data_IF_220282324953
#
_entry.id   IF_220282324953
#
_cell.length_a   1.000
_cell.length_b   1.000
_cell.length_c   1.000
_cell.angle_alpha   90.00
_cell.angle_beta   90.00
_cell.angle_gamma   90.00
#
_symmetry.space_group_name_H-M   'P 1'
#
loop_
_entity.id
_entity.type
_entity.pdbx_description
1 polymer ?
#
# COMPACT_ATOMS: atom_id res chain seq x y z
N UNK A 1 -78.40 20.79 -27.12
CA UNK A 1 -77.22 20.86 -26.71
C UNK A 1 -76.77 21.51 -25.31
N UNK A 2 -76.44 20.41 -24.43
CA UNK A 2 -76.18 20.60 -22.88
C UNK A 2 -74.80 20.43 -23.10
N UNK A 3 -74.33 21.02 -21.60
CA UNK A 3 -73.08 21.47 -21.58
C UNK A 3 -72.98 20.27 -20.59
N UNK A 4 -71.31 19.73 -20.69
CA UNK A 4 -70.89 18.38 -20.35
C UNK A 4 -70.37 19.08 -18.77
N UNK A 5 -71.05 18.93 -17.48
CA UNK A 5 -70.63 19.56 -16.58
C UNK A 5 -69.36 19.02 -15.48
N UNK A 6 -69.19 17.66 -16.00
CA UNK A 6 -68.18 16.79 -15.61
C UNK A 6 -66.26 17.41 -15.48
N UNK A 7 -66.18 17.85 -15.79
CA UNK A 7 -64.25 18.31 -15.68
C UNK A 7 -64.12 18.97 -14.73
N UNK A 8 -65.53 19.77 -13.89
CA UNK A 8 -64.68 20.74 -12.79
C UNK A 8 -64.00 20.06 -11.44
N UNK A 9 -65.10 19.17 -11.41
CA UNK A 9 -64.69 18.31 -10.13
C UNK A 9 -62.96 17.31 -10.29
N UNK A 10 -62.69 17.17 -11.60
CA UNK A 10 -60.90 16.18 -11.65
C UNK A 10 -60.04 17.13 -11.23
N UNK A 11 -60.56 18.91 -11.69
CA UNK A 11 -59.19 19.67 -11.52
C UNK A 11 -58.86 19.78 -9.95
N UNK A 12 -60.06 20.14 -8.85
CA UNK A 12 -60.25 20.29 -7.83
C UNK A 12 -59.39 18.74 -6.92
N UNK A 13 -59.40 18.10 -7.31
CA UNK A 13 -58.59 16.75 -6.33
C UNK A 13 -57.63 16.91 -6.23
N UNK A 14 -56.91 17.07 -7.92
CA UNK A 14 -55.73 17.22 -8.06
C UNK A 14 -55.03 18.32 -7.60
N UNK A 15 -55.42 19.08 -7.13
CA UNK A 15 -55.26 20.86 -6.23
C UNK A 15 -55.15 20.28 -4.86
N UNK A 16 -55.48 19.67 -4.59
CA UNK A 16 -55.83 18.93 -3.10
C UNK A 16 -54.94 17.90 -2.49
N UNK A 17 -54.87 16.92 -3.31
CA UNK A 17 -53.40 16.10 -3.21
C UNK A 17 -52.62 17.39 -3.36
N UNK A 18 -51.89 17.88 -3.87
CA UNK A 18 -50.73 18.33 -4.43
C UNK A 18 -50.39 19.61 -3.31
N UNK A 19 -51.21 19.93 -2.39
CA UNK A 19 -51.57 20.77 -1.16
C UNK A 19 -51.21 19.76 0.08
N UNK A 20 -52.21 18.90 0.35
CA UNK A 20 -51.46 17.94 1.24
C UNK A 20 -49.86 17.48 1.41
N UNK A 21 -49.33 16.88 -0.01
CA UNK A 21 -48.03 16.79 -0.13
C UNK A 21 -47.24 18.11 -0.08
N UNK A 22 -46.98 19.13 -0.18
CA UNK A 22 -46.44 19.85 0.27
C UNK A 22 -46.51 20.30 1.71
N UNK A 23 -47.61 20.32 2.43
CA UNK A 23 -48.12 20.27 3.61
C UNK A 23 -46.76 19.11 4.53
N UNK A 24 -47.33 17.93 4.26
CA UNK A 24 -46.31 16.68 4.58
C UNK A 24 -44.69 17.24 4.33
N UNK A 25 -44.01 17.65 3.29
CA UNK A 25 -42.55 18.00 3.16
C UNK A 25 -42.46 19.13 3.95
N UNK A 26 -43.32 20.23 4.23
CA UNK A 26 -43.45 21.33 5.24
C UNK A 26 -43.07 20.85 6.75
N UNK A 27 -43.65 19.71 7.35
CA UNK A 27 -43.77 19.29 8.15
C UNK A 27 -42.68 18.52 8.63
N UNK A 28 -41.86 17.70 7.55
CA UNK A 28 -40.65 17.43 7.61
C UNK A 28 -39.93 18.10 7.85
N UNK A 29 -39.49 19.33 6.94
CA UNK A 29 -38.18 19.97 7.36
C UNK A 29 -38.46 20.59 8.60
N UNK A 30 -39.76 21.36 9.08
CA UNK A 30 -40.07 22.02 10.22
C UNK A 30 -39.50 20.99 11.41
N UNK A 31 -39.60 19.43 11.31
CA UNK A 31 -39.06 18.65 12.66
C UNK A 31 -37.62 18.14 12.43
N UNK A 32 -37.02 18.49 11.41
CA UNK A 32 -35.50 18.28 11.30
C UNK A 32 -34.91 19.87 11.84
N UNK A 33 -35.09 21.14 11.90
CA UNK A 33 -34.87 21.85 12.34
C UNK A 33 -34.96 22.41 13.30
N UNK A 34 -36.50 21.67 14.30
CA UNK A 34 -36.39 21.58 15.93
C UNK A 34 -35.58 20.80 16.48
N UNK A 35 -35.21 19.34 15.66
CA UNK A 35 -34.55 18.29 16.66
C UNK A 35 -32.81 18.58 16.15
N UNK A 36 -32.82 19.57 15.19
CA UNK A 36 -31.12 20.21 15.24
C UNK A 36 -30.51 21.51 16.53
N UNK A 37 -31.02 21.85 17.02
CA UNK A 37 -30.60 22.93 17.97
C UNK A 37 -30.50 22.55 19.28
N UNK A 38 -29.71 21.23 19.60
CA UNK A 38 -28.75 20.64 20.90
C UNK A 38 -27.76 20.97 20.92
N UNK A 39 -26.95 21.82 20.72
CA UNK A 39 -25.81 21.79 21.41
C UNK A 39 -25.49 21.33 22.32
N UNK A 40 -23.95 20.36 22.29
CA UNK A 40 -23.20 19.93 23.39
C UNK A 40 -22.94 21.02 24.28
N UNK A 41 -23.30 21.57 25.23
CA UNK A 41 -22.33 22.24 26.23
C UNK A 41 -20.81 22.22 25.98
N UNK A 42 -20.21 22.69 25.96
CA UNK A 42 -18.48 22.27 26.07
C UNK A 42 -18.00 22.70 27.66
N UNK A 43 -17.98 21.61 28.35
CA UNK A 43 -17.63 21.61 29.79
C UNK A 43 -16.09 21.54 29.53
N UNK A 44 -15.68 23.24 30.29
CA UNK A 44 -14.47 23.78 30.28
C UNK A 44 -13.96 22.86 31.83
N UNK A 45 -12.55 22.96 31.51
CA UNK A 45 -12.08 22.88 32.97
C UNK A 45 -12.17 21.59 33.44
N UNK A 46 -10.46 20.89 33.83
CA UNK A 46 -9.73 20.90 34.60
C UNK A 46 -8.09 20.21 34.36
N UNK A 47 -7.35 20.95 34.35
CA UNK A 47 -5.68 20.71 34.94
C UNK A 47 -5.18 19.91 34.22
N UNK A 48 -4.07 20.49 33.28
CA UNK A 48 -3.12 19.87 32.90
C UNK A 48 -2.20 18.95 34.32
N UNK A 49 -1.99 17.45 34.16
CA UNK A 49 -0.93 16.89 35.52
C UNK A 49 0.64 17.25 34.71
N UNK A 50 1.08 17.78 35.48
CA UNK A 50 2.68 17.53 34.73
C UNK A 50 3.47 16.26 34.84
N UNK A 51 3.42 15.65 33.87
CA UNK A 51 4.06 14.98 33.49
C UNK A 51 5.59 14.45 33.95
N UNK A 52 5.69 13.63 35.12
CA UNK A 52 7.25 13.31 35.67
C UNK A 52 8.09 13.56 34.63
N UNK A 53 9.41 14.01 35.25
CA UNK A 53 10.46 14.17 33.99
C UNK A 53 10.97 12.87 34.28
N UNK A 54 11.93 12.10 33.32
CA UNK A 54 12.67 10.62 33.04
C UNK A 54 13.87 10.93 34.52
N UNK A 55 13.64 10.39 35.87
CA UNK A 55 14.91 10.06 36.34
C UNK A 55 16.22 9.89 35.81
N UNK A 56 16.90 10.96 35.45
CA UNK A 56 18.35 10.48 35.34
C UNK A 56 18.96 9.37 36.16
N UNK A 57 19.25 7.87 35.20
CA UNK A 57 20.07 6.86 36.05
C UNK A 57 21.11 7.20 36.00
N UNK A 58 22.02 6.64 37.62
CA UNK A 58 23.02 6.95 37.63
C UNK A 58 24.02 6.40 36.37
N UNK A 59 25.31 7.78 36.27
CA UNK A 59 26.42 6.47 35.34
C UNK A 59 27.09 5.58 35.88
N UNK A 60 27.27 4.24 35.25
CA UNK A 60 28.01 3.32 35.58
C UNK A 60 29.25 3.66 36.55
N UNK A 61 29.21 3.51 37.65
CA UNK A 61 30.88 3.55 38.45
C UNK A 61 31.85 2.44 37.67
N UNK A 62 33.07 2.66 36.80
CA UNK A 62 34.08 1.86 36.62
C UNK A 62 34.56 0.98 37.19
N UNK A 63 34.25 -0.61 36.68
CA UNK A 63 34.53 -1.60 37.61
C UNK A 63 35.92 -1.90 37.38
N UNK A 64 36.40 -1.68 38.73
CA UNK A 64 38.21 -2.18 39.16
C UNK A 64 38.73 -3.28 37.91
N UNK A 65 39.20 -3.11 37.34
CA UNK A 65 40.04 -4.39 36.74
C UNK A 65 40.89 -4.85 37.56
N UNK A 66 40.84 -6.64 37.81
CA UNK A 66 41.50 -7.20 38.92
C UNK A 66 43.29 -7.21 38.18
N UNK A 67 44.23 -6.24 39.31
CA UNK A 67 45.26 -6.55 38.75
C UNK A 67 45.95 -8.47 39.03
N UNK A 68 46.01 -8.61 37.53
CA UNK A 68 46.47 -10.13 37.28
C UNK A 68 47.98 -10.48 38.07
N UNK A 69 48.22 -11.34 38.80
CA UNK A 69 49.08 -11.87 39.98
C UNK A 69 50.35 -12.19 39.02
N UNK A 70 51.70 -11.97 38.67
CA UNK A 70 52.81 -12.54 37.89
C UNK A 70 52.99 -13.80 38.39
N UNK A 71 52.41 -14.27 36.83
CA UNK A 71 52.37 -16.10 37.51
C UNK A 71 54.05 -16.15 36.60
N UNK A 72 54.84 -17.30 37.34
CA UNK A 72 56.14 -17.41 37.41
C UNK A 72 56.75 -18.02 36.06
N UNK A 73 57.62 -17.69 35.51
CA UNK A 73 57.95 -18.08 34.40
C UNK A 73 58.50 -19.76 34.08
N UNK A 74 57.83 -19.77 32.99
CA UNK A 74 58.20 -21.51 32.67
C UNK A 74 59.20 -21.54 31.91
N UNK A 75 59.95 -22.32 31.80
CA UNK A 75 61.30 -22.86 31.27
C UNK A 75 61.41 -22.80 30.02
N UNK A 76 62.36 -22.46 28.63
CA UNK A 76 62.01 -22.29 27.45
C UNK A 76 61.83 -23.69 26.49
N UNK A 77 61.03 -24.19 26.71
CA UNK A 77 60.76 -25.24 25.48
C UNK A 77 60.69 -24.58 24.77
N UNK A 78 62.59 -25.57 23.63
CA UNK A 78 62.51 -25.08 22.13
C UNK A 78 61.17 -25.14 21.19
N UNK A 79 60.59 -24.46 20.64
CA UNK A 79 60.16 -23.82 19.64
C UNK A 79 60.46 -24.43 17.83
N UNK A 80 60.01 -25.21 17.93
CA UNK A 80 59.59 -26.25 16.89
C UNK A 80 59.57 -25.25 15.64
N UNK A 81 60.08 -25.29 14.29
CA UNK A 81 60.55 -23.99 13.50
C UNK A 81 59.29 -23.71 12.97
N UNK A 82 58.51 -22.41 12.80
CA UNK A 82 57.40 -22.53 11.98
C UNK A 82 57.21 -23.29 10.71
N UNK A 83 56.04 -23.53 10.53
CA UNK A 83 55.54 -24.09 9.57
C UNK A 83 55.47 -23.29 8.59
N UNK A 84 56.03 -23.39 7.23
CA UNK A 84 55.58 -21.84 5.98
C UNK A 84 54.03 -21.48 5.87
N UNK A 85 53.53 -20.59 6.68
CA UNK A 85 52.48 -19.83 6.78
C UNK A 85 52.25 -19.86 5.47
N UNK A 86 50.88 -20.80 4.69
CA UNK A 86 50.33 -20.68 3.42
C UNK A 86 49.57 -19.91 3.14
N UNK A 87 50.32 -18.68 2.09
CA UNK A 87 49.62 -17.60 1.85
C UNK A 87 48.12 -18.17 1.30
N UNK A 88 47.25 -17.71 1.92
CA UNK A 88 46.03 -17.95 0.97
C UNK A 88 45.89 -17.29 -0.45
N UNK A 89 45.40 -18.51 -1.24
CA UNK A 89 45.11 -18.10 -2.58
C UNK A 89 44.06 -17.16 -3.04
N UNK A 90 44.08 -16.16 -3.59
CA UNK A 90 43.01 -14.61 -3.88
C UNK A 90 41.78 -15.27 -4.06
N UNK A 91 40.77 -15.62 -3.30
CA UNK A 91 39.74 -15.89 -3.87
C UNK A 91 38.68 -14.74 -4.66
N UNK A 92 38.81 -15.30 -6.18
CA UNK A 92 38.06 -13.98 -7.06
C UNK A 92 36.72 -13.98 -6.64
N UNK A 93 36.55 -12.28 -6.17
CA UNK A 93 35.16 -12.07 -5.56
C UNK A 93 34.02 -12.53 -7.05
N UNK A 94 32.58 -12.69 -6.70
CA UNK A 94 31.72 -12.94 -7.59
C UNK A 94 31.56 -11.88 -8.29
N UNK A 95 31.00 -12.13 -9.33
CA UNK A 95 31.17 -10.99 -10.30
C UNK A 95 29.17 -10.83 -10.28
N UNK A 96 28.53 -10.14 -10.23
CA UNK A 96 27.21 -9.28 -10.00
C UNK A 96 26.33 -9.35 -11.48
N UNK A 97 25.33 -9.98 -11.70
CA UNK A 97 24.73 -10.11 -13.03
C UNK A 97 23.16 -9.51 -12.87
N UNK A 98 22.43 -8.64 -13.34
CA UNK A 98 21.34 -7.96 -13.47
C UNK A 98 19.96 -8.78 -14.29
N UNK A 99 19.00 -9.01 -14.01
CA UNK A 99 17.80 -9.47 -14.96
C UNK A 99 16.64 -8.62 -14.59
N UNK A 100 15.87 -8.86 -15.53
CA UNK A 100 14.50 -7.25 -15.38
C UNK A 100 13.52 -8.70 -16.24
N UNK A 101 12.64 -8.73 -15.07
CA UNK A 101 11.11 -9.59 -15.43
C UNK A 101 10.21 -8.71 -15.65
N UNK A 102 9.55 -8.32 -16.79
CA UNK A 102 8.01 -7.80 -16.74
C UNK A 102 6.71 -8.65 -16.13
N UNK A 103 6.04 -8.02 -15.63
CA UNK A 103 4.65 -8.51 -15.27
C UNK A 103 4.15 -9.15 -15.52
N UNK A 104 3.08 -10.21 -15.29
CA UNK A 104 1.87 -10.79 -15.86
C UNK A 104 0.94 -10.52 -16.06
N UNK A 105 0.42 -10.30 -17.40
CA UNK A 105 -1.14 -9.61 -17.89
C UNK A 105 -2.36 -9.78 -16.53
N UNK A 106 -2.44 -11.07 -16.24
CA UNK A 106 -3.43 -11.45 -15.84
C UNK A 106 -3.59 -11.64 -13.98
N UNK A 107 -2.00 -10.75 -14.23
CA UNK A 107 -2.10 -10.76 -12.40
C UNK A 107 -2.10 -8.88 -12.24
N UNK A 108 -1.78 -8.28 -13.48
CA UNK A 108 -2.20 -6.66 -13.30
C UNK A 108 -3.18 -6.29 -13.10
N UNK A 109 -3.86 -4.86 -12.56
CA UNK A 109 -4.76 -4.21 -12.41
C UNK A 109 -5.02 -3.32 -11.00
N UNK A 110 -6.77 -3.43 -10.83
CA UNK A 110 -6.87 -2.87 -9.33
C UNK A 110 -8.25 -3.80 -9.17
N UNK A 111 -8.10 -3.82 -7.49
CA UNK A 111 -9.98 -4.30 -7.53
C UNK A 111 -10.46 -2.86 -5.68
N UNK A 112 -11.68 -2.94 -6.03
CA UNK A 112 -11.62 -1.85 -5.26
C UNK A 112 -13.07 -2.81 -4.04
N UNK A 113 -13.65 -1.91 -2.38
CA UNK A 113 -13.85 -2.19 -1.27
C UNK A 113 -15.26 -2.69 -1.95
N UNK A 114 -15.64 -2.23 -3.01
CA UNK A 114 -17.44 -2.45 -3.09
C UNK A 114 -17.27 -3.55 -4.43
N UNK A 115 -15.86 -4.32 -4.51
CA UNK A 115 -16.42 -5.69 -5.34
C UNK A 115 -16.02 -5.38 -7.07
N UNK A 116 -15.83 -4.12 -6.97
CA UNK A 116 -15.02 -3.25 -8.47
C UNK A 116 -13.79 -3.53 -8.34
N UNK A 117 -13.61 -3.53 -9.69
CA UNK A 117 -12.19 -3.75 -10.46
C UNK A 117 -11.85 -4.12 -12.15
N UNK A 118 -10.31 -4.40 -12.18
CA UNK A 118 -10.08 -4.64 -13.82
C UNK A 118 -9.10 -5.08 -13.91
N UNK A 119 -8.93 -6.01 -14.75
CA UNK A 119 -6.92 -6.78 -14.46
C UNK A 119 -7.36 -6.60 -16.26
N UNK A 120 -7.63 -6.09 -17.11
CA UNK A 120 -7.07 -5.63 -18.36
C UNK A 120 -6.52 -4.22 -19.02
N UNK A 121 -6.89 -3.35 -17.75
CA UNK A 121 -6.20 -1.86 -18.15
C UNK A 121 -5.58 -1.15 -16.81
N UNK A 122 -4.90 -0.15 -16.60
CA UNK A 122 -4.06 0.37 -15.54
C UNK A 122 -4.23 -0.36 -14.42
N UNK A 123 -3.10 -0.41 -13.81
CA UNK A 123 -2.74 -0.46 -12.21
C UNK A 123 -3.22 0.81 -11.24
N UNK A 124 -4.29 0.66 -10.49
CA UNK A 124 -4.82 2.20 -9.72
C UNK A 124 -4.67 1.99 -8.32
N UNK A 125 -4.31 2.90 -7.63
CA UNK A 125 -3.95 2.71 -5.77
C UNK A 125 -4.82 4.46 -5.80
N UNK A 126 -5.53 4.36 -4.55
CA UNK A 126 -6.29 5.27 -4.36
C UNK A 126 -7.59 5.38 -4.22
N UNK A 127 -8.81 6.27 -3.51
CA UNK A 127 -10.00 6.36 -3.08
C UNK A 127 -10.70 6.82 -4.59
N UNK A 128 -11.62 7.16 -3.94
CA UNK A 128 -12.89 7.49 -4.93
C UNK A 128 -14.36 7.60 -4.31
N UNK A 129 -15.57 8.07 -5.35
CA UNK A 129 -16.50 8.92 -4.83
C UNK A 129 -17.18 7.74 -3.49
N UNK A 130 -18.13 8.41 -2.93
CA UNK A 130 -18.91 7.25 -1.96
C UNK A 130 -20.02 6.20 -2.63
N UNK A 131 -19.66 5.82 -2.05
CA UNK A 131 -20.79 4.28 -2.75
C UNK A 131 -21.56 3.21 -1.72
N UNK A 132 -22.38 2.90 -2.40
CA UNK A 132 -22.99 2.07 -1.06
C UNK A 132 -24.27 2.20 -0.29
N UNK A 133 -24.94 1.18 0.78
CA UNK A 133 -25.84 1.97 1.97
C UNK A 133 -25.57 1.20 3.14
N UNK A 134 -24.86 1.78 3.97
CA UNK A 134 -24.73 3.23 4.07
C UNK A 134 -23.56 3.50 3.45
N UNK A 135 -23.72 4.76 3.45
CA UNK A 135 -22.45 5.20 2.34
C UNK A 135 -21.33 4.92 2.79
N UNK A 136 -20.24 4.54 2.11
CA UNK A 136 -18.86 4.66 2.52
C UNK A 136 -17.75 5.07 1.21
N UNK A 137 -16.08 5.46 1.52
CA UNK A 137 -15.72 5.98 -0.04
C UNK A 137 -15.64 4.82 -0.48
N UNK A 138 -14.94 4.74 -2.13
CA UNK A 138 -14.38 3.84 -2.39
C UNK A 138 -13.17 3.63 -2.08
N UNK A 139 -11.96 2.61 -1.79
CA UNK A 139 -10.78 2.62 -1.74
C UNK A 139 -10.53 1.29 -2.57
N UNK A 140 -9.61 1.78 -3.44
CA UNK A 140 -8.75 1.32 -4.92
C UNK A 140 -7.37 0.41 -4.43
N UNK A 141 -6.93 -0.44 -4.41
CA UNK A 141 -6.07 -1.22 -4.87
C UNK A 141 -5.18 -1.79 -6.08
N UNK A 142 -4.00 -1.41 -5.66
CA UNK A 142 -3.47 -2.14 -7.26
C UNK A 142 -2.43 -3.03 -6.98
N UNK A 143 -2.53 -4.03 -8.45
CA UNK A 143 -1.94 -5.40 -7.76
C UNK A 143 -0.98 -5.54 -8.98
N UNK A 144 -0.07 -6.09 -9.07
CA UNK A 144 1.05 -6.76 -9.71
C UNK A 144 1.97 -8.09 -9.80
N UNK A 145 2.38 -8.74 -10.25
CA UNK A 145 2.68 -10.33 -10.60
C UNK A 145 3.68 -10.44 -10.91
N UNK A 146 4.72 -11.01 -10.82
CA UNK A 146 5.61 -11.44 -11.67
C UNK A 146 6.10 -13.09 -11.72
N UNK A 147 6.51 -13.49 -12.40
CA UNK A 147 7.11 -14.84 -12.53
C UNK A 147 8.71 -14.85 -12.28
N UNK A 148 9.11 -16.09 -11.21
CA UNK A 148 10.14 -16.00 -10.32
C UNK A 148 11.25 -16.73 -11.52
N UNK A 149 12.23 -15.92 -12.22
CA UNK A 149 12.77 -16.94 -12.96
C UNK A 149 14.15 -18.19 -12.26
N UNK A 150 12.86 -18.99 -11.52
CA UNK A 150 13.67 -20.28 -10.62
C UNK A 150 15.32 -20.45 -11.49
N UNK A 151 14.96 -21.19 -13.08
CA UNK A 151 16.03 -21.27 -13.20
C UNK A 151 17.50 -20.48 -13.61
N UNK A 152 17.34 -19.26 -13.27
CA UNK A 152 18.15 -17.90 -13.10
C UNK A 152 19.12 -18.03 -11.55
N UNK A 153 17.71 -17.77 -10.79
CA UNK A 153 17.91 -17.88 -9.07
C UNK A 153 18.62 -18.54 -8.56
N UNK A 154 18.11 -19.72 -8.57
CA UNK A 154 18.65 -21.22 -8.27
C UNK A 154 19.82 -21.08 -7.28
N UNK A 155 20.06 -20.62 -6.27
CA UNK A 155 21.68 -20.97 -5.63
C UNK A 155 22.30 -20.07 -5.79
N UNK A 156 21.58 -18.52 -6.42
CA UNK A 156 22.32 -17.44 -6.38
C UNK A 156 22.29 -16.58 -5.13
N UNK A 157 23.31 -15.95 -4.55
CA UNK A 157 22.74 -14.71 -3.83
C UNK A 157 22.08 -13.44 -4.51
N UNK A 158 21.43 -13.41 -4.14
CA UNK A 158 20.23 -12.01 -4.70
C UNK A 158 20.99 -10.78 -3.21
N UNK A 159 21.53 -10.00 -4.41
CA UNK A 159 21.84 -8.57 -3.90
C UNK A 159 20.51 -8.00 -3.61
N UNK A 160 19.85 -7.97 -4.30
CA UNK A 160 18.84 -6.53 -5.06
C UNK A 160 17.69 -7.21 -5.46
N UNK A 161 16.19 -6.47 -5.05
CA UNK A 161 15.21 -6.55 -5.85
C UNK A 161 14.62 -5.45 -5.92
N UNK A 162 14.18 -4.53 -7.08
CA UNK A 162 13.41 -3.67 -6.96
C UNK A 162 12.50 -3.50 -8.05
N UNK A 163 10.95 -3.44 -7.43
CA UNK A 163 10.12 -3.09 -7.97
C UNK A 163 9.34 -1.31 -8.80
N UNK A 164 9.47 -1.54 -10.26
CA UNK A 164 9.71 -0.23 -11.10
C UNK A 164 8.19 -0.54 -11.46
N UNK A 165 7.53 0.60 -11.17
CA UNK A 165 6.52 0.83 -12.07
C UNK A 165 6.62 2.46 -13.05
N UNK A 166 5.79 2.47 -13.73
CA UNK A 166 5.49 3.91 -14.65
C UNK A 166 4.48 4.71 -13.87
N UNK A 167 3.94 5.52 -13.49
CA UNK A 167 3.67 6.35 -12.77
C UNK A 167 2.54 7.42 -13.79
N UNK A 168 1.69 6.93 -14.75
CA UNK A 168 1.26 8.23 -16.04
C UNK A 168 0.13 8.87 -16.02
N UNK A 169 -0.86 8.77 -15.08
CA UNK A 169 -1.46 10.00 -14.44
C UNK A 169 -1.97 9.84 -13.06
N UNK A 170 -2.48 11.31 -12.57
CA UNK A 170 -3.04 11.55 -11.41
C UNK A 170 -4.01 12.51 -11.38
N UNK A 171 -4.99 11.76 -10.53
CA UNK A 171 -6.03 12.69 -10.50
C UNK A 171 -6.25 12.79 -8.84
N UNK A 172 -6.80 13.83 -8.65
CA UNK A 172 -6.88 14.91 -7.64
C UNK A 172 -5.46 15.00 -6.90
N UNK A 173 -5.90 14.32 -5.33
CA UNK A 173 -4.30 14.82 -4.40
C UNK A 173 -3.91 13.35 -3.13
N UNK A 174 -4.17 12.26 -4.35
CA UNK A 174 -3.67 11.37 -3.45
C UNK A 174 -2.37 11.54 -2.32
N UNK A 175 -1.52 12.64 -2.69
CA UNK A 175 -0.18 12.32 -2.25
C UNK A 175 -0.08 13.63 -0.96
N UNK A 176 -1.55 13.87 -1.00
CA UNK A 176 -2.30 15.31 0.69
C UNK A 176 -1.83 14.81 1.73
N UNK A 177 -1.55 15.37 2.39
CA UNK A 177 -1.17 15.36 4.00
C UNK A 177 -0.45 14.02 4.09
N UNK A 178 0.81 14.41 3.41
CA UNK A 178 1.82 13.35 3.19
C UNK A 178 1.33 11.37 3.37
N UNK A 179 0.66 11.78 2.70
CA UNK A 179 0.29 10.18 2.50
C UNK A 179 1.29 10.03 1.16
N UNK A 180 1.10 8.33 1.14
CA UNK A 180 1.81 7.78 0.37
C UNK A 180 1.26 6.56 -0.87
N UNK A 181 1.85 6.21 -1.75
CA UNK A 181 2.02 4.69 -2.70
C UNK A 181 2.72 3.70 -1.79
N UNK A 182 2.06 2.42 -0.72
CA UNK A 182 2.86 1.30 -0.12
C UNK A 182 2.84 0.18 -1.06
N UNK A 183 3.88 -0.64 -0.83
CA UNK A 183 3.73 -1.91 -1.07
C UNK A 183 3.66 -2.75 -0.25
N UNK A 184 2.45 -3.69 -0.28
CA UNK A 184 2.58 -4.81 0.89
C UNK A 184 3.05 -6.00 -0.62
N UNK A 185 3.50 -7.15 0.17
CA UNK A 185 3.45 -8.71 -0.54
C UNK A 185 2.81 -9.66 -0.33
N UNK A 186 2.25 -9.84 -0.96
CA UNK A 186 0.94 -11.25 -1.10
C UNK A 186 1.62 -12.52 -1.52
N UNK A 187 0.35 -12.93 -1.85
CA UNK A 187 0.12 -14.55 -2.54
C UNK A 187 -1.08 -14.62 -2.93
N UNK A 188 -1.24 -14.14 -4.23
CA UNK A 188 -3.13 -14.07 -4.75
C UNK A 188 -3.27 -15.07 -6.13
N UNK A 189 -2.42 -15.94 -6.11
CA UNK A 189 -2.60 -17.23 -6.85
C UNK A 189 -2.43 -17.05 -8.41
N UNK A 190 -2.50 -17.55 -9.41
CA UNK A 190 -2.51 -17.27 -10.70
C UNK A 190 -3.62 -16.17 -11.23
N UNK A 191 -4.32 -15.79 -10.60
CA UNK A 191 -5.45 -14.59 -11.60
C UNK A 191 -5.41 -13.73 -10.56
N UNK A 192 -5.82 -12.44 -10.81
CA UNK A 192 -6.42 -11.31 -10.13
C UNK A 192 -7.66 -11.38 -10.11
N UNK A 193 -8.51 -11.84 -8.89
CA UNK A 193 -10.07 -11.77 -8.61
C UNK A 193 -10.27 -10.82 -7.88
N UNK A 194 -11.72 -10.74 -7.11
CA UNK A 194 -13.03 -9.91 -6.32
C UNK A 194 -11.93 -10.36 -4.45
N UNK A 195 -12.00 -11.38 -4.49
CA UNK A 195 -11.18 -11.67 -2.83
C UNK A 195 -9.93 -10.83 -2.84
N UNK A 196 -9.17 -10.59 -3.41
CA UNK A 196 -7.51 -10.63 -3.27
C UNK A 196 -7.63 -8.70 -2.94
N UNK A 197 -8.43 -8.01 -2.89
CA UNK A 197 -9.11 -6.69 -2.22
C UNK A 197 -8.89 -6.81 -0.94
N UNK A 198 -9.02 -8.08 -0.07
CA UNK A 198 -8.87 -8.13 1.56
C UNK A 198 -7.67 -9.46 1.36
N UNK A 199 -7.18 -9.91 0.37
CA UNK A 199 -6.06 -10.97 0.65
C UNK A 199 -5.14 -10.61 1.62
N UNK A 200 -4.77 -11.14 2.60
CA UNK A 200 -4.09 -11.02 4.04
C UNK A 200 -2.15 -11.09 3.28
N UNK A 201 -1.81 -10.32 3.67
CA UNK A 201 -0.53 -9.71 2.91
C UNK A 201 0.38 -10.73 3.84
N UNK A 202 1.19 -11.38 3.06
CA UNK A 202 2.54 -12.19 3.85
C UNK A 202 3.48 -11.11 4.74
N UNK A 203 3.72 -9.90 4.09
CA UNK A 203 3.94 -8.73 4.62
C UNK A 203 3.68 -7.24 4.34
N UNK A 204 2.94 -6.84 5.43
CA UNK A 204 2.14 -5.12 4.63
C UNK A 204 3.56 -4.27 5.07
N UNK A 205 3.57 -2.99 3.86
CA UNK A 205 4.00 -1.81 4.49
C UNK A 205 5.70 -2.02 4.02
N UNK A 206 6.21 -3.13 3.42
CA UNK A 206 7.23 -3.52 3.38
C UNK A 206 8.21 -2.48 2.21
N UNK A 207 7.61 -1.46 1.17
CA UNK A 207 8.45 -0.16 0.90
C UNK A 207 7.27 0.80 0.59
N UNK A 208 7.95 1.76 0.34
CA UNK A 208 6.91 3.51 -0.43
C UNK A 208 7.49 3.60 -1.51
N UNK A 209 6.37 3.15 -2.49
CA UNK A 209 6.80 3.24 -4.01
C UNK A 209 7.18 4.86 -4.46
N UNK A 210 5.80 5.71 -4.01
CA UNK A 210 5.93 6.99 -3.95
C UNK A 210 5.62 8.10 -3.08
N UNK A 211 5.36 9.03 -3.19
CA UNK A 211 4.87 9.61 -2.24
C UNK A 211 4.92 11.30 -3.29
N UNK A 212 4.48 11.35 -4.57
CA UNK A 212 4.48 12.47 -5.09
C UNK A 212 3.70 12.27 -6.29
N UNK A 213 3.48 13.12 -7.24
CA UNK A 213 2.56 13.14 -8.05
C UNK A 213 3.75 13.17 -9.85
N UNK A 214 4.58 13.35 -9.60
CA UNK A 214 5.35 13.15 -10.64
C UNK A 214 5.32 12.12 -11.68
N UNK A 215 4.67 12.42 -13.14
CA UNK A 215 5.06 10.85 -14.01
C UNK A 215 6.15 10.65 -14.40
N UNK A 216 6.89 9.75 -13.90
CA UNK A 216 8.09 8.90 -13.83
C UNK A 216 7.97 7.11 -13.49
N UNK A 217 8.79 6.99 -13.93
CA UNK A 217 9.05 5.69 -12.78
C UNK A 217 9.29 5.82 -11.70
N UNK A 218 8.66 4.96 -11.01
CA UNK A 218 9.14 5.05 -9.43
C UNK A 218 9.15 3.21 -9.30
N UNK A 219 10.22 3.45 -7.84
CA UNK A 219 10.94 2.30 -7.71
C UNK A 219 10.76 2.34 -6.23
N UNK A 220 10.72 1.08 -5.75
CA UNK A 220 10.95 0.26 -4.29
C UNK A 220 11.69 -0.43 -4.21
N UNK A 221 12.11 -1.14 -3.27
CA UNK A 221 13.14 -2.18 -3.11
C UNK A 221 11.97 -2.82 -2.15
N UNK A 222 12.58 -3.87 -2.77
CA UNK A 222 12.04 -5.63 -2.09
C UNK A 222 11.92 -6.38 -2.12
N UNK A 223 13.65 -7.15 -2.00
CA UNK A 223 15.01 -7.80 -2.03
C UNK A 223 13.99 -8.64 -0.65
N UNK A 224 13.79 -8.56 0.10
CA UNK A 224 12.99 -9.27 1.32
C UNK A 224 11.84 -9.98 1.20
N UNK A 225 11.07 -9.42 0.16
CA UNK A 225 9.86 -10.13 -0.26
C UNK A 225 10.13 -11.37 -1.04
N UNK A 226 11.28 -10.90 -2.51
CA UNK A 226 11.67 -12.11 -3.45
C UNK A 226 12.15 -12.78 -2.80
N UNK A 227 12.95 -13.00 -1.64
CA UNK A 227 13.93 -14.04 -0.73
C UNK A 227 12.94 -14.53 -0.19
N UNK A 228 12.02 -13.90 0.87
CA UNK A 228 10.66 -15.06 1.27
C UNK A 228 10.14 -15.92 0.17
N UNK A 229 10.10 -15.28 -1.25
CA UNK A 229 9.10 -16.23 -2.11
C UNK A 229 10.49 -17.29 -2.90
N UNK A 230 11.21 -17.47 -2.95
CA UNK A 230 12.80 -17.74 -3.27
C UNK A 230 12.19 -19.35 -2.10
N UNK A 231 12.57 -18.57 -0.69
CA UNK A 231 12.96 -19.88 0.70
C UNK A 231 11.03 -20.48 0.24
N UNK A 232 10.50 -20.07 0.73
CA UNK A 232 8.98 -20.26 0.40
C UNK A 232 8.98 -21.56 -0.96
N UNK A 233 9.34 -21.50 -1.86
CA UNK A 233 9.60 -22.12 -3.10
C UNK A 233 8.28 -21.65 -4.15
N UNK A 234 7.54 -20.13 -3.86
CA UNK A 234 6.80 -20.05 -4.60
C UNK A 234 7.61 -19.64 -6.31
N UNK A 235 6.54 -19.51 -7.10
CA UNK A 235 7.00 -19.17 -8.15
C UNK A 235 6.91 -17.96 -9.23
N UNK A 236 6.23 -17.37 -8.17
CA UNK A 236 5.78 -15.84 -8.38
C UNK A 236 6.47 -14.58 -6.73
N UNK A 237 6.43 -13.73 -7.58
CA UNK A 237 6.27 -12.21 -6.11
C UNK A 237 5.21 -11.68 -6.79
N UNK A 238 4.26 -11.19 -5.58
CA UNK A 238 3.43 -10.55 -5.87
C UNK A 238 2.97 -9.12 -5.02
N UNK A 239 2.47 -8.19 -5.71
CA UNK A 239 2.61 -7.21 -4.82
C UNK A 239 1.38 -6.03 -5.18
N UNK A 240 0.49 -5.47 -3.95
CA UNK A 240 -0.49 -4.69 -3.52
C UNK A 240 0.47 -3.38 -3.71
N UNK A 241 -0.35 -2.11 -4.41
CA UNK A 241 -0.09 -1.23 -3.99
C UNK A 241 -1.72 -0.06 -3.39
N UNK A 242 -1.27 0.54 -2.24
CA UNK A 242 -2.12 0.99 -1.63
C UNK A 242 -1.89 2.75 -1.21
N UNK A 243 -2.54 2.89 -0.72
CA UNK A 243 -2.25 4.31 -0.20
C UNK A 243 -2.06 4.09 1.25
N UNK A 244 -1.35 4.78 2.14
CA UNK A 244 -0.96 4.67 3.71
C UNK A 244 -2.07 5.25 4.20
N UNK A 245 -2.73 6.22 3.90
CA UNK A 245 -3.71 6.26 4.32
C UNK A 245 -5.27 6.10 3.52
N UNK A 246 -5.88 5.38 3.77
CA UNK A 246 -6.75 4.85 2.44
C UNK A 246 -7.82 5.22 2.45
N UNK A 247 -8.86 6.79 3.05
CA UNK A 247 -9.39 7.34 2.54
C UNK A 247 -8.85 8.83 3.35
N UNK A 248 -9.64 9.58 2.82
CA UNK A 248 -9.80 11.05 3.63
C UNK A 248 -11.29 11.16 3.93
N UNK A 249 -12.44 10.51 2.87
CA UNK A 249 -13.59 10.63 3.62
C UNK A 249 -14.54 11.95 2.58
N UNK A 250 -13.36 12.28 1.37
CA UNK A 250 -13.88 13.75 0.73
C UNK A 250 -15.16 13.24 -0.02
N UNK A 251 -14.97 12.04 -0.51
CA UNK A 251 -16.30 11.09 -1.85
C UNK A 251 -15.30 12.01 -3.16
N UNK A 252 -14.02 12.39 -3.18
CA UNK A 252 -13.47 12.80 -4.30
C UNK A 252 -12.33 11.57 -4.92
N UNK A 253 -12.42 11.64 -6.11
CA UNK A 253 -11.07 11.13 -6.46
C UNK A 253 -9.82 11.59 -6.11
N UNK A 254 -9.21 10.68 -5.20
CA UNK A 254 -7.43 10.78 -5.05
C UNK A 254 -7.07 9.72 -5.75
N UNK A 255 -6.20 9.49 -6.97
CA UNK A 255 -5.56 8.29 -7.35
C UNK A 255 -4.46 8.29 -8.54
N UNK A 256 -3.51 7.83 -8.26
CA UNK A 256 -2.50 7.59 -8.77
C UNK A 256 -2.87 6.43 -9.67
N UNK A 257 -2.16 6.34 -11.18
CA UNK A 257 -2.83 5.72 -12.05
C UNK A 257 -0.77 5.19 -12.55
N UNK A 258 -1.10 3.47 -12.62
CA UNK A 258 0.39 3.11 -13.41
C UNK A 258 0.31 2.04 -14.46
N UNK A 259 0.89 2.10 -15.54
CA UNK A 259 0.81 1.22 -16.43
C UNK A 259 0.97 -0.42 -15.91
N UNK A 260 -0.15 -1.00 -16.90
CA UNK A 260 0.10 -2.78 -16.12
C UNK A 260 0.85 -3.00 -17.46
N UNK A 261 1.06 -4.35 -17.53
CA UNK A 261 1.49 -5.79 -18.71
C UNK A 261 0.61 -5.65 -20.12
N UNK A 262 -0.89 -5.38 -19.58
CA UNK A 262 -2.14 -5.13 -20.78
C UNK A 262 -1.44 -3.96 -21.75
N UNK A 263 -1.36 -4.50 -22.85
CA UNK A 263 -0.64 -3.70 -23.81
C UNK A 263 -2.09 -3.94 -24.88
N UNK A 264 -3.23 -4.17 -24.78
CA UNK A 264 -4.70 -4.25 -25.58
C UNK A 264 -5.13 -3.07 -24.93
N UNK A 265 -5.32 -2.09 -24.62
CA UNK A 265 -5.60 -0.83 -23.62
C UNK A 265 -4.51 0.07 -24.45
N UNK A 266 -5.38 0.97 -25.57
CA UNK A 266 -5.08 2.10 -26.07
C UNK A 266 -4.45 3.25 -25.60
N UNK A 267 -3.17 3.47 -25.78
CA UNK A 267 -2.21 4.50 -25.04
C UNK A 267 -1.51 4.03 -24.61
N UNK A 268 -1.41 2.20 -24.10
CA UNK A 268 -0.02 1.62 -23.02
C UNK A 268 1.08 1.10 -24.34
N UNK A 269 2.34 1.33 -23.63
CA UNK A 269 3.41 1.34 -24.17
C UNK A 269 4.12 -0.03 -23.89
N UNK A 270 4.63 -1.22 -24.43
CA UNK A 270 5.36 -2.20 -24.11
C UNK A 270 6.96 -1.43 -23.49
N UNK A 271 7.39 -0.85 -23.60
CA UNK A 271 8.38 0.53 -23.19
C UNK A 271 7.84 0.44 -21.36
N UNK A 272 6.87 0.68 -21.15
CA UNK A 272 6.59 1.12 -19.37
C UNK A 272 5.81 0.01 -18.50
N UNK A 273 6.22 -1.53 -19.02
CA UNK A 273 5.63 -2.17 -18.08
C UNK A 273 5.99 -2.37 -16.87
N UNK A 274 5.22 -2.81 -16.03
CA UNK A 274 5.77 -2.93 -14.80
C UNK A 274 7.00 -4.13 -14.61
N UNK A 275 7.81 -4.06 -13.59
CA UNK A 275 9.32 -4.42 -13.48
C UNK A 275 9.74 -4.90 -12.68
N UNK A 276 10.78 -6.26 -12.36
CA UNK A 276 11.23 -6.04 -10.93
C UNK A 276 12.44 -6.50 -11.47
N UNK A 277 13.86 -5.95 -10.85
CA UNK A 277 14.68 -5.68 -11.68
C UNK A 277 15.82 -6.31 -10.01
N UNK A 278 16.45 -7.32 -10.68
CA UNK A 278 17.11 -8.51 -9.88
C UNK A 278 18.81 -8.19 -10.02
N UNK A 279 19.17 -7.97 -8.92
CA UNK A 279 20.71 -8.03 -8.73
C UNK A 279 21.15 -9.47 -8.15
N UNK A 280 22.05 -9.94 -8.57
CA UNK A 280 22.31 -11.59 -7.90
C UNK A 280 23.93 -11.53 -8.26
N UNK A 281 24.16 -12.89 -7.29
CA UNK A 281 25.90 -13.26 -8.11
C UNK A 281 25.94 -15.32 -8.00
#
# INVERSE_FOLDING_TARGET
MEPDNGQAASASRKWLYLSLVILLLGLIIAGAFLMGTRRPEVLSNTAATPTPSPEISPTPTPEVTPILTPKITAKPTSTLKPAPTVTPTPTTAPVSQTTIINSIVSLDGFRANNNGGNNSIEIRAGNGSMVGAPAYELVIRGFTGFDIPTAVLSGKTIESAVLRLYQYKVTGTPYSGGNKIIVDHLDYGDSLEGADYSATAISSGIATLTANAVIEWKDAEVTSALKADLSAGHSRSQYRLRLSTETDGSGTEDVAYFHSSNTGYTGYSAAFRPQLVIKYH
#
